data_IF_928045493304
#
_entry.id   IF_928045493304
#
_cell.length_a   1.000
_cell.length_b   1.000
_cell.length_c   1.000
_cell.angle_alpha   90.00
_cell.angle_beta   90.00
_cell.angle_gamma   90.00
#
_symmetry.space_group_name_H-M   'P 1'
#
loop_
_entity.id
_entity.type
_entity.pdbx_description
1 polymer ?
#
# COMPACT_ATOMS: atom_id res chain seq x y z
N UNK A 1 8.68 -14.82 14.94
CA UNK A 1 10.12 -14.01 14.25
C UNK A 1 10.06 -13.70 13.83
N UNK A 2 10.91 -12.06 14.53
CA UNK A 2 11.73 -10.99 13.92
C UNK A 2 11.77 -11.54 12.04
N UNK A 3 11.15 -10.99 11.11
CA UNK A 3 11.70 -11.46 9.55
C UNK A 3 13.29 -10.79 9.94
N UNK A 4 14.05 -11.92 9.23
CA UNK A 4 16.11 -11.38 9.15
C UNK A 4 15.87 -10.03 8.89
N UNK A 5 16.01 -9.64 9.93
CA UNK A 5 16.50 -7.58 9.52
C UNK A 5 17.21 -7.25 8.84
N UNK A 6 18.26 -8.19 7.88
CA UNK A 6 18.44 -7.88 6.61
C UNK A 6 17.84 -8.40 6.02
N UNK A 7 16.28 -9.36 5.51
CA UNK A 7 15.53 -9.51 4.88
C UNK A 7 14.19 -7.99 4.46
N UNK A 8 14.19 -7.27 5.86
CA UNK A 8 13.42 -6.58 6.05
C UNK A 8 14.12 -4.78 5.66
N UNK A 9 15.30 -5.14 5.94
CA UNK A 9 16.10 -3.71 5.25
C UNK A 9 16.46 -4.01 3.93
N UNK A 10 16.56 -4.61 3.42
CA UNK A 10 16.40 -5.48 2.11
C UNK A 10 15.30 -4.71 0.93
N UNK A 11 14.21 -5.09 1.64
CA UNK A 11 12.74 -4.83 0.96
C UNK A 11 12.56 -3.41 1.41
N UNK A 12 12.89 -3.05 2.51
CA UNK A 12 12.32 -1.72 2.78
C UNK A 12 13.60 -0.89 1.68
N UNK A 13 14.49 -1.32 1.47
CA UNK A 13 15.41 -0.40 -0.13
C UNK A 13 14.72 -0.70 -1.38
N UNK A 14 14.09 -1.98 -1.65
CA UNK A 14 13.30 -2.07 -3.01
C UNK A 14 12.21 -1.13 -3.34
N UNK A 15 11.67 -1.08 -1.70
CA UNK A 15 10.68 -0.14 -2.00
C UNK A 15 10.60 1.18 -2.03
N UNK A 16 11.87 1.53 -1.32
CA UNK A 16 12.61 3.20 -1.83
C UNK A 16 12.74 3.50 -3.35
N UNK A 17 13.86 2.39 -4.13
CA UNK A 17 14.30 2.67 -5.28
C UNK A 17 12.79 2.55 -6.50
N UNK A 18 11.66 1.61 -5.79
CA UNK A 18 10.68 1.68 -6.92
C UNK A 18 9.61 2.99 -6.78
N UNK A 19 10.04 3.79 -5.72
CA UNK A 19 9.28 5.11 -5.22
C UNK A 19 9.89 6.64 -5.09
N UNK A 20 10.28 6.71 -5.98
CA UNK A 20 11.02 7.99 -6.33
C UNK A 20 10.41 9.38 -6.06
N UNK A 21 8.91 9.35 -5.88
CA UNK A 21 8.11 10.44 -5.35
C UNK A 21 7.13 9.96 -4.29
N UNK A 22 5.94 10.61 -3.87
CA UNK A 22 5.04 10.62 -3.15
C UNK A 22 3.79 9.59 -4.15
N UNK A 23 3.78 10.09 -5.11
CA UNK A 23 2.88 8.93 -6.17
C UNK A 23 3.10 7.55 -6.48
N UNK A 24 4.57 7.37 -7.01
CA UNK A 24 5.40 5.84 -6.55
C UNK A 24 5.10 5.56 -5.68
N UNK A 25 5.50 5.90 -4.48
CA UNK A 25 4.94 5.10 -2.72
C UNK A 25 3.89 4.70 -3.01
N UNK A 26 2.67 5.48 -3.20
CA UNK A 26 1.27 5.48 -2.25
C UNK A 26 1.08 4.58 -3.50
N UNK A 27 1.23 4.28 -4.92
CA UNK A 27 0.82 2.97 -6.06
C UNK A 27 1.77 1.96 -6.05
N UNK A 28 3.27 1.68 -4.94
CA UNK A 28 3.61 0.78 -4.79
C UNK A 28 3.43 0.35 -3.48
N UNK A 29 3.09 1.22 -2.40
CA UNK A 29 1.99 0.34 -1.15
C UNK A 29 0.73 0.35 -1.86
N UNK A 30 0.33 0.25 -2.84
CA UNK A 30 -1.32 -0.41 -3.15
C UNK A 30 -0.92 -1.43 -4.22
N UNK A 31 -0.13 -1.41 -4.65
CA UNK A 31 -0.01 -3.09 -5.27
C UNK A 31 0.91 -3.60 -4.18
N UNK A 32 0.95 -3.70 -3.18
CA UNK A 32 1.82 -4.73 -2.15
C UNK A 32 0.50 -5.39 -1.28
N UNK A 33 -0.77 -3.98 -1.19
CA UNK A 33 -2.39 -4.58 -0.58
C UNK A 33 -2.94 -5.39 -1.42
N UNK A 34 -2.39 -5.09 -2.49
CA UNK A 34 -3.08 -6.07 -3.72
C UNK A 34 -2.99 -7.18 -3.29
N UNK A 35 -1.66 -7.44 -3.85
CA UNK A 35 -0.80 -8.64 -3.51
C UNK A 35 -1.01 -9.44 -2.14
N UNK A 36 -1.40 -9.17 -0.91
CA UNK A 36 -1.60 -8.55 0.49
C UNK A 36 -3.41 -8.85 0.23
N UNK A 37 -4.18 -9.01 -0.65
CA UNK A 37 -5.44 -9.24 -0.66
C UNK A 37 -6.18 -8.05 -0.51
N UNK A 38 -5.56 -6.95 -0.26
CA UNK A 38 -6.78 -5.92 0.13
C UNK A 38 -7.53 -5.87 -1.36
N UNK A 39 -9.07 -5.24 -1.40
CA UNK A 39 -9.44 -4.48 -2.15
C UNK A 39 -9.05 -3.07 -2.41
N UNK A 40 -8.61 -2.27 -3.73
CA UNK A 40 -8.69 -0.67 -4.41
C UNK A 40 -10.34 -0.41 -4.14
N UNK A 41 -10.39 0.26 -3.71
CA UNK A 41 -11.76 1.21 -3.72
C UNK A 41 -11.49 2.52 -4.36
N UNK A 42 -12.86 3.20 -5.19
CA UNK A 42 -12.45 4.32 -5.74
C UNK A 42 -13.27 5.33 -5.03
N UNK A 43 -12.82 6.07 -4.58
CA UNK A 43 -13.25 7.01 -3.85
C UNK A 43 -14.81 8.05 -4.02
N UNK A 44 -15.46 8.04 -5.38
CA UNK A 44 -16.47 8.48 -5.88
C UNK A 44 -17.30 7.33 -5.27
N UNK A 45 -17.31 6.16 -4.95
CA UNK A 45 -18.10 5.46 -4.75
C UNK A 45 -18.83 5.15 -3.66
N UNK A 46 -20.11 4.68 -3.49
CA UNK A 46 -20.43 4.50 -1.61
C UNK A 46 -19.14 3.04 -1.60
N UNK A 47 -18.94 3.57 -0.32
CA UNK A 47 -18.11 2.33 0.75
C UNK A 47 -18.79 1.64 1.04
N UNK A 48 -18.59 0.28 1.20
CA UNK A 48 -18.80 -0.83 2.20
C UNK A 48 -18.22 -0.39 3.84
N UNK A 49 -19.55 -0.57 4.64
CA UNK A 49 -19.13 0.02 5.95
C UNK A 49 -18.63 -1.24 6.78
N UNK A 50 -17.74 -0.80 8.17
CA UNK A 50 -17.11 -1.46 9.02
C UNK A 50 -15.66 -1.96 8.72
N UNK A 51 -14.99 -2.86 9.47
CA UNK A 51 -13.37 -2.88 9.08
C UNK A 51 -13.47 -4.15 7.82
N UNK A 52 -12.10 -4.01 7.01
CA UNK A 52 -12.00 -4.51 5.59
C UNK A 52 -10.26 -4.86 5.80
N UNK A 53 -10.41 -4.86 4.33
CA UNK A 53 -9.03 -5.18 3.60
C UNK A 53 -9.27 -3.96 2.78
N UNK A 54 -9.28 -2.95 3.20
CA UNK A 54 -9.76 -1.78 1.56
C UNK A 54 -8.66 -0.86 2.28
N UNK A 55 -8.28 -0.13 0.63
CA UNK A 55 -7.42 1.04 0.47
C UNK A 55 -7.77 2.08 -0.32
N UNK A 56 -8.06 3.51 -0.59
CA UNK A 56 -7.65 4.12 -1.50
C UNK A 56 -6.72 4.96 -1.45
N UNK A 57 -6.24 5.68 -2.99
CA UNK A 57 -5.51 6.16 -3.40
C UNK A 57 -5.39 7.24 -3.54
N UNK A 58 -5.50 9.10 -3.22
CA UNK A 58 -5.80 10.12 -3.60
C UNK A 58 -4.73 10.77 -3.53
N UNK A 59 -4.34 11.62 -5.07
CA UNK A 59 -3.20 12.20 -5.07
C UNK A 59 -1.80 12.38 -4.45
N UNK A 60 -1.58 10.96 -4.45
CA UNK A 60 -0.26 10.28 -4.25
C UNK A 60 -0.01 10.45 -2.40
N UNK A 61 -1.33 10.16 -1.72
CA UNK A 61 -1.57 9.61 -0.46
C UNK A 61 -2.39 8.05 -0.45
N UNK A 62 -1.99 7.00 0.35
CA UNK A 62 -2.48 5.99 0.52
C UNK A 62 -2.80 5.92 1.93
N UNK A 63 -4.46 5.52 1.83
CA UNK A 63 -5.30 5.04 3.37
C UNK A 63 -5.54 4.12 2.74
N UNK A 64 -5.27 2.67 3.94
CA UNK A 64 -5.57 1.65 4.45
C UNK A 64 -6.27 1.09 5.53
N UNK A 65 -7.37 0.53 5.59
CA UNK A 65 -8.41 -0.18 6.97
C UNK A 65 -8.56 -1.48 6.67
#
# INVERSE_FOLDING_TARGET
MPADRRAHLADLGRFIQASPSSFHAAEEGARRLEAAGFARLDERDAWPTGAGRRFIVRDGALLAW
#
